data_IF_930825437384
#
_entry.id   IF_930825437384
#
_cell.length_a   1.000
_cell.length_b   1.000
_cell.length_c   1.000
_cell.angle_alpha   90.00
_cell.angle_beta   90.00
_cell.angle_gamma   90.00
#
_symmetry.space_group_name_H-M   'P 1'
#
loop_
_entity.id
_entity.type
_entity.pdbx_description
1 polymer ?
#
# COMPACT_ATOMS: atom_id res chain seq x y z
N UNK A 1 -30.79 21.42 -7.41
CA UNK A 1 -30.39 20.18 -6.80
C UNK A 1 -29.70 19.33 -7.74
N UNK A 2 -30.19 19.01 -9.16
CA UNK A 2 -29.39 18.16 -9.91
C UNK A 2 -27.95 18.45 -10.46
N UNK A 3 -27.41 19.47 -9.62
CA UNK A 3 -25.90 19.65 -9.93
C UNK A 3 -25.54 19.19 -8.70
N UNK A 4 -26.01 19.51 -7.13
CA UNK A 4 -25.59 18.37 -6.17
C UNK A 4 -25.56 17.17 -6.40
N UNK A 5 -26.57 16.19 -7.03
CA UNK A 5 -26.53 14.78 -7.12
C UNK A 5 -25.09 14.88 -8.04
N UNK A 6 -24.66 15.50 -9.08
CA UNK A 6 -23.84 15.47 -10.30
C UNK A 6 -22.61 14.98 -9.15
N UNK A 7 -22.59 16.23 -8.14
CA UNK A 7 -21.37 16.23 -7.96
C UNK A 7 -21.16 15.69 -6.56
N UNK A 8 -22.39 15.05 -5.76
CA UNK A 8 -22.08 13.58 -5.11
C UNK A 8 -21.51 12.49 -5.55
N UNK A 9 -22.18 11.97 -6.86
CA UNK A 9 -21.68 11.15 -8.11
C UNK A 9 -20.39 10.97 -8.02
N UNK A 10 -19.75 12.19 -8.73
CA UNK A 10 -18.32 12.37 -8.74
C UNK A 10 -17.68 11.74 -7.84
N UNK A 11 -18.35 12.68 -6.76
CA UNK A 11 -17.05 11.74 -5.18
C UNK A 11 -17.45 10.48 -4.84
N UNK A 12 -18.41 9.82 -5.04
CA UNK A 12 -18.64 8.68 -4.72
C UNK A 12 -17.76 7.53 -5.79
N UNK A 13 -17.63 8.09 -6.84
CA UNK A 13 -16.97 7.23 -7.90
C UNK A 13 -15.58 7.36 -7.82
N UNK A 14 -14.75 8.85 -7.16
CA UNK A 14 -13.61 8.93 -6.52
C UNK A 14 -12.97 8.35 -5.22
N UNK A 15 -14.54 8.13 -4.45
CA UNK A 15 -14.09 7.21 -3.44
C UNK A 15 -13.58 5.72 -3.59
N UNK A 16 -14.64 5.38 -4.85
CA UNK A 16 -14.72 3.95 -5.20
C UNK A 16 -13.27 3.51 -5.84
N UNK A 17 -12.76 4.66 -6.71
CA UNK A 17 -11.71 3.78 -7.90
C UNK A 17 -10.27 4.10 -6.10
N UNK A 18 -10.84 4.43 -5.48
CA UNK A 18 -9.38 5.11 -4.56
C UNK A 18 -9.45 3.67 -3.57
N UNK A 19 -10.62 3.25 -3.33
CA UNK A 19 -10.82 2.15 -2.53
C UNK A 19 -10.07 0.48 -3.24
N UNK A 20 -10.96 0.54 -4.03
CA UNK A 20 -9.66 -0.48 -5.50
C UNK A 20 -8.61 -0.17 -5.45
N UNK A 21 -7.90 0.73 -5.88
CA UNK A 21 -6.55 0.79 -5.73
C UNK A 21 -5.61 0.79 -4.53
N UNK A 22 -6.47 1.14 -3.46
CA UNK A 22 -5.80 0.79 -2.36
C UNK A 22 -5.70 -1.30 -1.77
N UNK A 23 -7.11 -1.67 -2.20
CA UNK A 23 -7.13 -2.95 -2.35
C UNK A 23 -6.26 -3.78 -3.21
N UNK A 24 -5.99 -3.77 -4.12
CA UNK A 24 -4.84 -3.92 -5.31
C UNK A 24 -3.63 -3.57 -4.72
N UNK A 25 -3.23 -2.34 -3.99
CA UNK A 25 -2.17 -2.02 -3.17
C UNK A 25 -1.91 -3.23 -2.50
N UNK A 26 -2.79 -3.58 -1.48
CA UNK A 26 -2.83 -4.81 -0.43
C UNK A 26 -2.11 -5.94 -1.48
N UNK A 27 -2.39 -6.44 -2.41
CA UNK A 27 -2.28 -7.78 -3.22
C UNK A 27 -0.63 -7.80 -3.48
N UNK A 28 0.18 -6.57 -3.80
CA UNK A 28 1.37 -6.28 -4.24
C UNK A 28 2.22 -6.47 -2.46
N UNK A 29 1.77 -7.05 -1.18
CA UNK A 29 2.09 -7.10 -0.16
C UNK A 29 2.14 -8.64 0.35
N UNK A 30 2.09 -9.16 -0.93
CA UNK A 30 1.95 -11.17 -0.45
C UNK A 30 3.14 -11.52 -1.26
N UNK A 31 3.88 -11.86 -0.15
CA UNK A 31 5.68 -12.20 -0.09
C UNK A 31 5.51 -13.66 0.31
N UNK A 32 6.66 -14.46 -0.57
CA UNK A 32 6.96 -15.77 -0.09
C UNK A 32 8.51 -15.38 0.19
N UNK A 33 9.19 -14.34 0.44
CA UNK A 33 10.73 -13.99 0.62
C UNK A 33 10.79 -12.80 0.65
N UNK A 34 11.99 -12.46 1.25
CA UNK A 34 12.01 -10.92 1.22
C UNK A 34 12.51 -10.05 -0.23
N UNK A 35 13.08 -10.81 -1.14
CA UNK A 35 13.33 -10.52 -2.94
C UNK A 35 11.86 -10.16 -3.33
N UNK A 36 10.56 -10.39 -2.97
CA UNK A 36 9.54 -10.24 -3.27
C UNK A 36 8.80 -8.99 -3.10
N UNK A 37 9.50 -7.92 -2.12
CA UNK A 37 9.44 -6.79 -1.59
C UNK A 37 10.20 -6.34 -2.31
N UNK A 38 9.25 -4.93 -2.92
CA UNK A 38 9.87 -4.06 -3.16
C UNK A 38 11.32 -3.37 -2.69
N UNK A 39 12.42 -2.83 -3.63
CA UNK A 39 13.85 -2.23 -2.40
C UNK A 39 13.07 -1.34 -2.29
N UNK A 40 13.51 -0.62 -0.91
CA UNK A 40 13.81 0.45 -0.66
C UNK A 40 14.97 1.63 -1.36
N UNK A 41 14.49 1.97 -1.84
CA UNK A 41 15.37 3.29 -2.31
C UNK A 41 15.97 3.96 -0.89
N UNK A 42 15.54 4.09 -0.01
CA UNK A 42 16.23 5.02 1.42
C UNK A 42 17.10 3.97 1.84
N UNK A 43 18.15 4.04 2.08
CA UNK A 43 19.04 2.97 3.27
C UNK A 43 18.52 3.01 4.37
N UNK A 44 18.14 3.89 5.16
CA UNK A 44 17.66 3.41 6.29
C UNK A 44 16.26 2.69 6.54
N UNK A 45 15.84 2.29 5.67
CA UNK A 45 14.64 1.28 5.73
C UNK A 45 14.99 0.18 4.56
N UNK A 46 14.04 -1.05 5.30
CA UNK A 46 13.80 -2.43 4.69
C UNK A 46 12.94 -3.08 4.18
N UNK A 47 12.36 -3.33 3.36
CA UNK A 47 11.08 -4.71 3.38
C UNK A 47 11.56 -6.18 3.81
N UNK A 48 11.01 -6.38 4.63
CA UNK A 48 10.91 -8.08 4.86
C UNK A 48 9.53 -8.55 4.77
N UNK A 49 9.53 -9.78 4.36
CA UNK A 49 8.56 -10.60 3.97
C UNK A 49 8.42 -10.97 5.62
N UNK A 50 6.97 -10.78 6.49
CA UNK A 50 6.48 -10.96 7.48
C UNK A 50 5.39 -11.66 7.67
N UNK A 51 5.28 -12.66 7.69
CA UNK A 51 3.29 -13.51 7.78
C UNK A 51 2.67 -13.53 6.42
N UNK A 52 3.76 -13.54 5.55
CA UNK A 52 3.12 -13.18 3.91
C UNK A 52 2.90 -11.79 3.49
N UNK A 53 3.44 -11.06 4.68
CA UNK A 53 3.37 -9.58 3.69
C UNK A 53 4.46 -8.97 3.79
N UNK A 54 4.93 -7.84 3.02
CA UNK A 54 5.95 -6.83 3.08
C UNK A 54 6.16 -5.88 3.99
N UNK A 55 6.83 -5.81 4.70
CA UNK A 55 6.64 -4.67 6.13
C UNK A 55 8.24 -4.48 6.30
N UNK A 56 7.15 -3.09 6.25
CA UNK A 56 9.07 -2.05 6.28
C UNK A 56 9.82 -1.16 7.71
N UNK A 57 10.75 -2.17 7.62
CA UNK A 57 11.53 -2.08 8.96
C UNK A 57 12.89 -0.51 8.67
N UNK A 58 13.10 0.06 9.69
CA UNK A 58 14.59 0.86 10.26
C UNK A 58 15.59 -0.18 10.20
N UNK A 59 16.55 0.13 9.24
CA UNK A 59 17.33 -1.05 9.49
C UNK A 59 18.35 -0.74 10.64
N UNK A 60 18.27 0.88 11.24
CA UNK A 60 18.82 0.65 12.73
C UNK A 60 17.67 -0.27 14.04
N UNK A 61 17.03 -0.62 13.60
CA UNK A 61 16.19 -1.81 14.59
C UNK A 61 16.76 -2.95 14.62
N UNK A 62 17.39 -3.00 13.08
CA UNK A 62 17.82 -4.45 13.33
C UNK A 62 18.89 -5.11 13.79
N UNK A 63 19.78 -4.24 14.64
CA UNK A 63 20.53 -5.00 15.57
C UNK A 63 20.58 -4.65 17.10
N UNK A 64 19.56 -5.49 17.20
CA UNK A 64 19.34 -6.00 18.69
C UNK A 64 18.39 -7.71 18.43
#
# INVERSE_FOLDING_TARGET
>A
MAKTLNFMFALILFISLFLVSKNVAIDIFVCQTDADCPKSELSMYTWKCIDNECNLFKVMQQMV
#
